data_IF_236459842800
#
_entry.id   IF_236459842800
#
_cell.length_a   1.000
_cell.length_b   1.000
_cell.length_c   1.000
_cell.angle_alpha   90.00
_cell.angle_beta   90.00
_cell.angle_gamma   90.00
#
_symmetry.space_group_name_H-M   'P 1'
#
loop_
_entity.id
_entity.type
_entity.pdbx_description
1 polymer ?
#
# COMPACT_ATOMS: atom_id res chain seq x y z
N UNK A 1 2.49 18.78 47.80
CA UNK A 1 2.40 19.11 46.64
C UNK A 1 1.33 18.17 45.74
N UNK A 2 0.31 18.39 45.36
CA UNK A 2 -0.64 17.23 44.60
C UNK A 2 -0.20 17.61 43.11
N UNK A 3 -0.23 16.10 42.56
CA UNK A 3 0.04 15.49 41.29
C UNK A 3 -1.11 15.93 40.96
N UNK A 4 -1.70 17.14 39.83
CA UNK A 4 -3.46 16.91 39.88
C UNK A 4 -3.51 15.56 38.95
N UNK A 5 -4.52 15.05 38.59
CA UNK A 5 -5.05 13.36 38.10
C UNK A 5 -4.29 14.13 36.18
N UNK A 6 -5.03 15.44 36.31
CA UNK A 6 -4.68 16.23 34.69
C UNK A 6 -3.72 16.66 33.99
N UNK A 7 -2.08 16.61 35.27
CA UNK A 7 -1.11 16.38 34.46
C UNK A 7 -0.83 15.19 34.13
N UNK A 8 -0.71 13.75 34.96
CA UNK A 8 -0.49 12.48 34.76
C UNK A 8 -1.29 12.20 33.08
N UNK A 9 -2.53 12.49 32.87
CA UNK A 9 -3.11 12.61 31.73
C UNK A 9 -2.61 13.27 30.85
N UNK A 10 -2.30 14.47 30.76
CA UNK A 10 -1.56 15.05 29.64
C UNK A 10 0.30 14.88 29.63
N UNK A 11 0.68 14.47 30.81
CA UNK A 11 1.59 13.56 30.40
C UNK A 11 1.72 12.33 29.19
N UNK A 12 0.80 11.29 30.20
CA UNK A 12 0.65 9.67 29.21
C UNK A 12 0.19 10.26 27.53
N UNK A 13 -0.30 11.01 27.15
CA UNK A 13 -0.93 11.93 25.91
C UNK A 13 0.57 12.13 25.16
N UNK A 14 1.16 13.11 25.79
CA UNK A 14 2.49 13.34 25.42
C UNK A 14 3.25 12.33 25.35
N UNK A 15 3.28 11.07 25.79
CA UNK A 15 4.39 10.19 25.65
C UNK A 15 3.56 9.72 24.36
N UNK A 16 2.53 9.01 24.41
CA UNK A 16 1.79 8.39 23.33
C UNK A 16 1.72 9.03 21.92
N UNK A 17 2.18 10.47 22.32
CA UNK A 17 2.22 11.30 20.82
C UNK A 17 3.48 10.95 20.70
N UNK A 18 4.56 11.26 21.36
CA UNK A 18 5.91 10.84 21.10
C UNK A 18 5.99 9.50 20.70
N UNK A 19 5.66 8.72 20.96
CA UNK A 19 5.67 7.23 20.80
C UNK A 19 5.17 6.91 19.13
N UNK A 20 4.18 7.50 19.46
CA UNK A 20 3.46 7.60 17.41
C UNK A 20 4.46 8.48 16.81
N UNK A 21 4.86 9.41 16.91
CA UNK A 21 5.73 10.27 16.44
C UNK A 21 7.16 9.27 15.78
N UNK A 22 7.58 8.78 16.64
CA UNK A 22 8.81 7.85 16.39
C UNK A 22 8.44 6.29 15.91
N UNK A 23 7.02 6.13 15.96
CA UNK A 23 6.92 4.85 14.83
C UNK A 23 6.36 5.22 13.30
N UNK A 24 6.11 6.40 13.23
CA UNK A 24 5.80 7.44 11.92
C UNK A 24 7.47 7.90 11.74
N UNK A 25 8.39 8.12 11.85
CA UNK A 25 9.25 8.32 11.47
C UNK A 25 9.78 7.32 11.69
N UNK A 26 10.00 5.97 12.19
CA UNK A 26 10.74 4.83 11.81
C UNK A 26 9.93 4.11 10.48
N UNK A 27 8.44 4.24 10.25
CA UNK A 27 8.36 4.02 8.99
C UNK A 27 8.78 4.95 8.05
N UNK A 28 8.86 6.02 8.16
CA UNK A 28 9.44 7.05 7.12
C UNK A 28 11.09 7.07 6.78
N UNK A 29 11.74 6.57 7.80
CA UNK A 29 13.30 6.05 7.75
C UNK A 29 13.21 4.74 7.11
N UNK A 30 12.12 4.13 6.83
CA UNK A 30 12.18 3.22 6.33
C UNK A 30 11.72 3.46 4.39
N UNK A 31 11.61 4.74 4.48
CA UNK A 31 10.71 5.58 2.72
C UNK A 31 12.20 5.92 1.95
N UNK A 32 13.49 5.15 1.97
CA UNK A 32 13.76 5.50 0.39
C UNK A 32 13.06 5.30 -1.22
N UNK A 33 11.77 5.68 -1.01
CA UNK A 33 11.06 5.72 -1.72
C UNK A 33 10.57 7.00 -2.91
N UNK A 34 10.21 7.20 -3.69
CA UNK A 34 9.37 7.83 -4.85
C UNK A 34 8.20 7.40 -4.84
N UNK A 35 7.48 8.43 -4.26
CA UNK A 35 6.02 9.08 -4.42
C UNK A 35 5.65 9.67 -3.07
N UNK A 36 5.73 10.60 -3.84
CA UNK A 36 5.14 11.84 -2.65
C UNK A 36 4.27 11.49 -1.99
N UNK A 37 4.09 11.01 -0.17
CA UNK A 37 3.14 10.54 0.33
C UNK A 37 2.04 11.33 0.36
N UNK A 38 0.87 10.75 0.43
CA UNK A 38 -0.56 11.70 0.37
C UNK A 38 -0.26 12.48 1.48
N UNK A 39 -0.67 13.87 1.29
CA UNK A 39 -0.48 14.82 2.36
C UNK A 39 -1.26 14.36 3.50
N UNK A 40 -0.09 14.42 4.84
CA UNK A 40 -0.74 13.53 6.13
C UNK A 40 -1.93 14.19 6.84
N UNK A 41 -2.76 15.54 6.32
CA UNK A 41 -3.84 16.32 6.87
C UNK A 41 -4.78 15.50 5.83
N UNK A 42 -4.65 14.76 4.91
CA UNK A 42 -6.09 14.06 4.48
C UNK A 42 -5.65 12.87 4.52
N UNK A 43 -4.53 12.11 5.29
CA UNK A 43 -4.73 10.50 5.21
C UNK A 43 -5.84 10.95 7.12
N UNK A 44 -5.90 11.75 7.58
CA UNK A 44 -5.85 12.31 8.99
C UNK A 44 -7.52 12.20 9.16
N UNK A 45 -8.10 13.22 8.10
CA UNK A 45 -9.24 13.19 7.33
C UNK A 45 -9.60 11.86 7.62
N UNK A 46 -9.34 11.08 6.48
CA UNK A 46 -9.70 9.75 6.01
C UNK A 46 -9.51 8.43 7.40
N UNK A 47 -8.68 8.98 8.28
CA UNK A 47 -8.36 8.35 9.42
C UNK A 47 -9.87 8.71 10.75
N UNK A 48 -10.04 9.98 10.54
CA UNK A 48 -11.79 10.52 11.25
C UNK A 48 -12.71 9.50 10.74
N UNK A 49 -12.78 9.59 9.27
CA UNK A 49 -13.90 8.73 8.53
C UNK A 49 -14.14 7.29 8.76
N UNK A 50 -13.03 6.56 9.04
CA UNK A 50 -12.43 5.60 9.30
C UNK A 50 -13.35 4.98 10.74
N UNK A 51 -13.51 5.97 11.93
CA UNK A 51 -13.85 5.29 13.04
C UNK A 51 -15.18 4.80 13.05
N UNK A 52 -15.67 5.04 11.73
CA UNK A 52 -17.02 4.69 12.02
C UNK A 52 -17.01 3.14 11.06
N UNK A 53 -16.18 2.56 10.70
CA UNK A 53 -15.73 0.99 10.48
C UNK A 53 -15.73 0.55 11.56
N UNK A 54 -15.89 -0.76 11.84
CA UNK A 54 -16.18 -1.74 12.75
C UNK A 54 -14.89 -3.03 12.72
N UNK A 55 -13.51 -2.22 12.97
CA UNK A 55 -12.26 -3.00 13.00
C UNK A 55 -12.64 -4.13 14.05
N UNK A 56 -12.04 -5.45 13.90
CA UNK A 56 -11.06 -5.51 12.56
C UNK A 56 -12.31 -6.02 11.65
N UNK A 57 -11.96 -5.18 9.97
CA UNK A 57 -12.44 -5.42 8.85
C UNK A 57 -12.03 -5.69 7.38
N UNK A 58 -12.89 -6.26 6.79
CA UNK A 58 -12.46 -6.60 5.81
C UNK A 58 -12.25 -5.47 4.26
N UNK A 59 -11.73 -5.67 3.87
CA UNK A 59 -11.32 -4.27 2.31
C UNK A 59 -12.36 -4.24 1.83
N UNK A 60 -14.06 -4.90 1.25
CA UNK A 60 -14.93 -4.74 1.17
C UNK A 60 -15.87 -4.14 2.30
N UNK A 61 -15.85 -4.22 3.53
CA UNK A 61 -16.60 -3.46 5.08
C UNK A 61 -15.72 -2.13 4.55
N UNK A 62 -14.62 -2.13 4.40
CA UNK A 62 -14.09 -0.65 4.09
C UNK A 62 -14.73 0.12 2.99
N UNK A 63 -14.78 -0.43 1.76
CA UNK A 63 -15.33 0.11 0.75
C UNK A 63 -16.04 0.42 0.92
N UNK A 64 -17.12 -0.47 1.41
CA UNK A 64 -19.09 -0.01 1.38
C UNK A 64 -18.87 1.20 2.95
N UNK A 65 -18.33 1.55 2.90
CA UNK A 65 -18.59 2.64 4.17
C UNK A 65 -17.59 3.83 3.53
N UNK A 66 -16.83 3.58 3.45
CA UNK A 66 -15.92 5.07 3.00
C UNK A 66 -15.38 5.19 1.30
N UNK A 67 -15.77 4.01 0.45
CA UNK A 67 -15.67 3.97 -0.72
C UNK A 67 -15.34 5.27 -1.69
N UNK A 68 -16.55 6.00 -1.59
CA UNK A 68 -16.58 7.02 -2.30
C UNK A 68 -15.93 8.30 -1.57
N UNK A 69 -15.20 7.98 -0.51
CA UNK A 69 -13.99 8.98 -0.19
C UNK A 69 -12.65 9.32 -0.85
N UNK A 70 -12.65 10.62 -1.70
CA UNK A 70 -11.79 11.33 -2.48
C UNK A 70 -10.46 11.34 -1.21
N UNK A 71 -9.02 10.77 -2.33
CA UNK A 71 -8.12 11.21 -1.63
C UNK A 71 -6.89 11.87 -2.36
N UNK A 72 -6.85 13.15 -1.99
CA UNK A 72 -6.20 13.84 -3.39
C UNK A 72 -4.46 13.46 -3.25
N UNK A 73 -3.88 12.98 -4.20
CA UNK A 73 -2.67 13.28 -4.63
C UNK A 73 -2.04 13.67 -5.75
N UNK A 74 -0.32 13.49 -5.81
CA UNK A 74 0.06 14.53 -6.83
C UNK A 74 -0.24 13.67 -8.06
N UNK A 75 -0.67 12.70 -8.14
CA UNK A 75 -1.14 12.05 -9.45
C UNK A 75 -2.51 12.38 -9.79
N UNK A 76 -3.16 12.47 -8.87
CA UNK A 76 -4.35 12.84 -9.02
C UNK A 76 -5.28 12.36 -7.80
N UNK A 77 -6.69 13.15 -8.00
CA UNK A 77 -7.70 12.18 -6.93
C UNK A 77 -8.11 10.69 -6.67
N UNK A 78 -7.87 10.07 -5.83
CA UNK A 78 -8.63 8.55 -5.79
C UNK A 78 -9.62 8.43 -5.36
N UNK A 79 -10.62 7.96 -5.11
CA UNK A 79 -11.56 7.33 -4.08
C UNK A 79 -10.85 5.96 -3.26
N UNK A 80 -11.53 5.97 -1.97
CA UNK A 80 -11.02 4.59 -1.55
C UNK A 80 -11.34 3.68 -2.28
N UNK A 81 -11.94 3.31 -2.43
CA UNK A 81 -12.84 1.86 -3.56
C UNK A 81 -11.33 1.65 -4.57
N UNK A 82 -11.11 3.29 -5.05
CA UNK A 82 -9.60 2.77 -6.09
C UNK A 82 -8.35 2.36 -6.02
N UNK A 83 -8.49 2.10 -4.35
CA UNK A 83 -6.91 2.19 -3.59
C UNK A 83 -7.24 0.87 -2.80
N UNK A 84 -8.39 0.48 -2.45
CA UNK A 84 -8.83 -0.73 -1.75
C UNK A 84 -9.34 -1.84 -2.14
N UNK A 85 -8.98 -3.13 -2.22
CA UNK A 85 -9.76 -4.73 -2.75
C UNK A 85 -11.39 -4.62 -2.27
N UNK A 86 -11.64 -4.53 -3.07
CA UNK A 86 -13.75 -4.89 -3.11
C UNK A 86 -13.35 -6.43 -2.45
N UNK A 87 -12.84 -7.04 -1.22
CA UNK A 87 -13.02 -8.07 -1.13
C UNK A 87 -13.05 -8.56 0.25
N UNK A 88 -13.28 -9.82 0.70
CA UNK A 88 -13.35 -10.34 2.09
C UNK A 88 -11.98 -11.12 2.46
N UNK A 89 -11.05 -11.46 1.22
CA UNK A 89 -9.95 -12.11 1.47
C UNK A 89 -8.60 -10.84 2.13
N UNK A 90 -9.02 -9.44 1.73
CA UNK A 90 -8.21 -8.41 2.13
C UNK A 90 -8.68 -7.81 3.75
N UNK A 91 -7.73 -7.98 4.53
CA UNK A 91 -7.97 -7.43 5.87
C UNK A 91 -7.58 -6.67 6.74
N UNK A 92 -8.17 -5.73 7.37
CA UNK A 92 -7.13 -4.61 8.29
C UNK A 92 -7.88 -4.81 9.70
N UNK A 93 -6.65 -5.16 10.50
CA UNK A 93 -6.71 -4.89 11.99
C UNK A 93 -7.48 -3.88 12.55
N UNK A 94 -6.60 -2.55 12.02
CA UNK A 94 -7.25 -0.77 12.63
C UNK A 94 -6.97 -0.13 11.21
N UNK A 95 -7.98 1.37 11.25
CA UNK A 95 -7.73 2.26 10.56
C UNK A 95 -6.67 2.69 9.76
N UNK A 96 -5.23 2.44 10.79
CA UNK A 96 -4.21 2.67 10.62
C UNK A 96 -3.44 1.66 9.28
N UNK A 97 -3.46 0.59 9.78
CA UNK A 97 -3.67 -0.46 8.32
C UNK A 97 -3.82 -0.14 6.99
N UNK A 98 -5.27 0.74 7.14
CA UNK A 98 -5.53 1.15 5.32
C UNK A 98 -5.26 2.67 5.51
N UNK A 99 -5.21 3.50 6.29
CA UNK A 99 -4.40 4.36 6.15
C UNK A 99 -2.68 3.90 5.05
N UNK A 100 -2.14 2.90 5.87
CA UNK A 100 -0.62 2.52 5.53
C UNK A 100 -1.11 2.10 3.76
N UNK A 101 -1.80 1.48 3.74
CA UNK A 101 -2.51 1.53 2.59
C UNK A 101 -2.74 2.30 1.29
N UNK A 102 -3.52 3.37 1.59
CA UNK A 102 -3.77 4.21 0.45
C UNK A 102 -2.70 5.63 0.60
N UNK A 103 -1.73 5.68 1.04
CA UNK A 103 -0.85 6.48 1.05
C UNK A 103 -0.11 6.57 -0.02
N UNK A 104 -0.32 5.31 -0.74
CA UNK A 104 0.49 5.49 -2.42
C UNK A 104 -0.38 4.93 -3.17
N UNK A 105 -1.03 5.57 -3.48
CA UNK A 105 -2.15 5.32 -4.57
C UNK A 105 -1.95 4.82 -5.46
N UNK A 106 -0.19 4.83 -6.25
CA UNK A 106 -0.15 4.23 -7.88
C UNK A 106 0.54 2.94 -7.00
N UNK A 107 1.10 2.64 -6.26
CA UNK A 107 1.13 0.82 -5.98
C UNK A 107 0.15 0.02 -5.39
N UNK A 108 -0.99 1.09 -4.41
CA UNK A 108 -2.33 0.48 -3.98
C UNK A 108 -3.36 0.03 -5.01
N UNK A 109 -3.63 0.96 -6.08
CA UNK A 109 -4.25 0.54 -7.64
C UNK A 109 -3.70 -0.28 -8.05
N UNK A 110 -2.27 -0.70 -8.12
CA UNK A 110 -1.47 -1.66 -9.25
C UNK A 110 -1.92 -3.23 -8.47
N UNK A 111 -2.19 -3.05 -6.98
CA UNK A 111 -2.14 -3.85 -5.73
C UNK A 111 -3.74 -4.50 -5.52
N UNK A 112 -4.61 -3.64 -5.46
CA UNK A 112 -5.82 -3.65 -5.67
C UNK A 112 -6.34 -4.89 -6.85
N UNK A 113 -5.73 -4.39 -8.19
CA UNK A 113 -6.15 -5.20 -8.99
C UNK A 113 -5.61 -6.75 -9.18
N UNK A 114 -4.73 -6.70 -8.55
CA UNK A 114 -3.80 -8.26 -8.07
C UNK A 114 -4.75 -8.84 -7.03
N UNK A 115 -5.22 -8.35 -6.17
CA UNK A 115 -5.64 -8.78 -5.01
C UNK A 115 -7.07 -9.22 -5.21
N UNK A 116 -7.84 -8.36 -5.87
CA UNK A 116 -8.71 -8.60 -6.87
C UNK A 116 -8.98 -9.72 -7.78
N UNK A 117 -8.04 -10.15 -8.51
CA UNK A 117 -7.67 -11.03 -9.82
C UNK A 117 -7.74 -12.39 -8.51
N UNK A 118 -6.69 -12.16 -7.96
CA UNK A 118 -6.41 -13.02 -7.27
C UNK A 118 -7.39 -13.73 -6.10
N UNK A 119 -8.46 -12.96 -5.59
CA UNK A 119 -9.38 -13.65 -4.95
C UNK A 119 -10.39 -14.45 -5.89
N UNK A 120 -10.63 -14.43 -7.37
CA UNK A 120 -11.03 -15.32 -8.01
C UNK A 120 -10.68 -16.93 -8.23
N UNK A 121 -9.50 -16.92 -7.54
CA UNK A 121 -9.18 -18.41 -7.60
C UNK A 121 -9.94 -18.95 -6.10
N UNK A 122 -9.84 -20.54 -6.91
CA UNK A 122 -11.00 -21.52 -6.09
C UNK A 122 -9.90 -21.83 -4.63
N UNK A 123 -8.40 -21.75 -4.58
CA UNK A 123 -7.46 -22.60 -3.32
C UNK A 123 -6.17 -21.32 -3.19
N UNK A 124 -6.60 -20.69 -3.73
CA UNK A 124 -4.98 -19.74 -3.89
C UNK A 124 -5.76 -18.40 -3.28
N UNK A 125 -4.88 -17.43 -1.88
CA UNK A 125 -5.37 -16.29 -1.81
C UNK A 125 -3.32 -15.13 -1.32
N UNK A 126 -3.80 -14.13 -1.87
CA UNK A 126 -2.04 -13.45 -1.72
C UNK A 126 -2.18 -13.66 -0.92
N UNK A 127 -1.13 -14.50 0.35
CA UNK A 127 -0.65 -14.27 1.89
C UNK A 127 -0.08 -12.42 1.94
N UNK A 128 0.16 -12.20 3.39
CA UNK A 128 0.42 -11.06 3.82
C UNK A 128 2.07 -10.85 3.57
N UNK A 129 2.59 -11.85 3.60
CA UNK A 129 4.02 -11.98 3.04
C UNK A 129 4.63 -11.65 1.48
N UNK A 130 3.57 -12.88 0.76
CA UNK A 130 3.53 -12.27 -0.85
C UNK A 130 3.44 -10.82 -0.95
N UNK A 131 1.90 -10.52 -0.30
CA UNK A 131 1.37 -9.06 -0.69
C UNK A 131 2.65 -8.09 -0.53
N UNK A 132 3.52 -8.42 0.68
CA UNK A 132 4.61 -7.30 1.13
C UNK A 132 5.35 -7.30 0.20
N UNK A 133 5.67 -8.29 -0.54
CA UNK A 133 6.93 -8.21 -1.77
C UNK A 133 6.45 -8.03 -3.12
N UNK A 134 5.13 -8.15 -3.26
CA UNK A 134 4.74 -7.70 -4.79
C UNK A 134 4.76 -5.96 -4.23
N UNK A 135 4.01 -5.61 -3.24
CA UNK A 135 4.03 -3.87 -3.01
C UNK A 135 5.56 -3.73 -3.09
N UNK A 136 6.72 -4.31 -2.13
CA UNK A 136 8.32 -3.60 -2.54
C UNK A 136 8.75 -4.09 -4.11
N UNK A 137 8.19 -4.74 -4.72
CA UNK A 137 8.66 -4.67 -6.05
C UNK A 137 7.98 -3.56 -7.21
N UNK A 138 6.55 -3.07 -6.63
CA UNK A 138 5.89 -2.02 -7.19
C UNK A 138 6.79 -0.55 -6.72
N UNK A 139 7.41 -0.81 -5.53
CA UNK A 139 7.74 0.50 -5.15
C UNK A 139 9.43 0.95 -5.89
N UNK A 140 9.56 -0.14 -6.07
CA UNK A 140 11.16 -0.21 -6.42
C UNK A 140 11.18 0.05 -7.78
N UNK A 141 9.81 -0.60 -8.43
CA UNK A 141 9.71 0.22 -10.41
C UNK A 141 9.20 1.88 -10.02
N UNK A 142 8.46 2.56 -9.24
CA UNK A 142 8.22 3.61 -9.12
C UNK A 142 9.40 4.64 -8.52
N UNK A 143 10.94 3.75 -8.11
CA UNK A 143 11.80 4.48 -7.72
C UNK A 143 12.96 4.40 -8.84
N UNK A 144 12.90 3.76 -10.49
CA UNK A 144 13.73 3.68 -11.25
C UNK A 144 13.76 4.61 -12.13
N UNK A 145 12.95 5.52 -12.60
CA UNK A 145 12.68 7.00 -12.88
C UNK A 145 10.97 7.53 -12.99
N UNK A 146 10.88 8.61 -12.81
CA UNK A 146 9.49 9.19 -12.61
C UNK A 146 9.36 10.12 -13.95
N UNK A 147 9.89 10.02 -15.19
CA UNK A 147 9.27 9.83 -16.30
C UNK A 147 8.57 9.23 -17.14
N UNK A 148 8.47 7.95 -16.49
CA UNK A 148 7.59 6.84 -17.26
C UNK A 148 6.06 6.50 -17.10
N UNK A 149 5.71 7.48 -16.09
CA UNK A 149 4.27 8.04 -15.86
C UNK A 149 3.72 6.52 -15.16
N UNK A 150 4.63 5.97 -14.33
CA UNK A 150 4.67 4.83 -13.75
C UNK A 150 4.02 3.42 -14.49
N UNK A 151 4.43 3.45 -16.08
CA UNK A 151 4.48 2.55 -16.26
C UNK A 151 4.78 1.06 -16.26
N UNK A 152 6.08 1.29 -15.38
CA UNK A 152 7.00 -0.26 -14.98
C UNK A 152 5.53 -0.43 -14.00
N UNK A 153 5.12 0.16 -12.87
CA UNK A 153 3.74 -0.58 -12.53
C UNK A 153 2.94 -1.03 -13.18
N UNK A 154 2.18 -0.39 -13.99
CA UNK A 154 0.82 -0.99 -15.05
C UNK A 154 1.21 -2.37 -15.43
N UNK A 155 2.51 -2.22 -16.15
CA UNK A 155 3.00 -3.56 -17.07
C UNK A 155 3.01 -4.74 -16.43
N UNK A 156 3.75 -4.72 -15.34
CA UNK A 156 4.16 -5.85 -14.13
C UNK A 156 2.62 -6.26 -13.19
N UNK A 157 1.58 -4.98 -13.33
CA UNK A 157 0.45 -5.61 -12.35
C UNK A 157 -0.33 -6.09 -13.45
N UNK A 158 -0.39 -5.90 -14.97
CA UNK A 158 -1.19 -6.55 -15.75
C UNK A 158 -0.52 -7.51 -16.13
N UNK A 159 0.48 -7.96 -16.36
CA UNK A 159 1.18 -9.20 -16.63
C UNK A 159 0.94 -10.09 -15.24
N UNK A 160 0.70 -9.99 -14.08
CA UNK A 160 0.26 -10.32 -12.76
C UNK A 160 -0.92 -10.82 -13.17
N UNK A 161 -1.79 -10.18 -13.05
CA UNK A 161 -3.29 -9.90 -13.14
C UNK A 161 -3.69 -11.17 -14.66
N UNK A 162 -2.87 -10.70 -15.59
CA UNK A 162 -2.86 -11.98 -16.85
C UNK A 162 -2.32 -13.39 -16.79
N UNK A 163 -1.46 -13.81 -15.96
CA UNK A 163 -0.88 -14.68 -15.35
C UNK A 163 -1.70 -15.25 -14.31
N UNK A 164 -2.73 -14.59 -13.14
CA UNK A 164 -3.59 -14.82 -12.62
C UNK A 164 -4.83 -16.02 -13.78
N UNK A 165 -5.08 -15.00 -14.88
CA UNK A 165 -6.40 -15.45 -15.20
C UNK A 165 -6.34 -16.71 -16.55
N UNK A 166 -5.02 -16.46 -17.16
CA UNK A 166 -4.69 -17.28 -17.97
C UNK A 166 -3.61 -18.37 -17.46
N UNK A 167 -3.28 -19.05 -16.46
CA UNK A 167 -2.70 -20.20 -15.64
C UNK A 167 -3.44 -20.51 -14.41
N UNK A 168 -4.44 -19.50 -14.04
CA UNK A 168 -5.10 -20.23 -12.93
C UNK A 168 -3.99 -20.30 -11.52
N UNK A 169 -3.49 -19.47 -11.70
CA UNK A 169 -2.64 -19.48 -10.67
C UNK A 169 -1.81 -18.28 -10.22
N UNK A 170 -0.96 -18.20 -8.89
CA UNK A 170 -0.60 -16.94 -8.67
C UNK A 170 0.92 -16.82 -8.78
N UNK A 171 1.34 -16.18 -9.20
CA UNK A 171 3.27 -15.98 -9.36
C UNK A 171 3.79 -16.14 -8.51
N UNK A 172 5.08 -16.29 -8.05
CA UNK A 172 5.40 -16.30 -6.60
C UNK A 172 6.33 -14.76 -6.79
N UNK A 173 6.60 -14.63 -5.72
CA UNK A 173 7.21 -13.18 -5.61
C UNK A 173 8.30 -12.97 -6.44
N UNK A 174 9.03 -13.95 -6.81
CA UNK A 174 10.35 -14.24 -7.70
C UNK A 174 10.35 -14.18 -8.80
N UNK A 175 9.23 -14.36 -9.04
CA UNK A 175 8.40 -14.36 -10.37
C UNK A 175 8.28 -12.59 -10.86
N UNK A 176 7.23 -12.35 -9.85
CA UNK A 176 6.84 -10.77 -10.21
C UNK A 176 8.56 -10.07 -10.27
N UNK A 177 9.18 -10.23 -9.27
CA UNK A 177 10.87 -9.23 -9.36
C UNK A 177 11.08 -9.74 -10.34
N UNK A 178 11.31 -10.85 -11.57
CA UNK A 178 11.88 -10.80 -12.01
C UNK A 178 11.48 -10.38 -13.71
N UNK A 179 10.20 -10.52 -13.60
CA UNK A 179 9.18 -9.36 -14.59
C UNK A 179 9.53 -8.02 -14.49
N UNK A 180 9.53 -7.47 -13.10
CA UNK A 180 9.87 -6.18 -13.07
C UNK A 180 11.35 -5.74 -13.61
N UNK A 181 12.20 -7.03 -13.49
CA UNK A 181 13.42 -6.66 -13.54
C UNK A 181 14.19 -6.48 -14.93
N UNK A 182 13.38 -7.30 -15.59
CA UNK A 182 13.50 -7.43 -17.23
C UNK A 182 12.64 -6.44 -18.17
N UNK A 183 11.34 -5.96 -17.53
CA UNK A 183 10.88 -4.40 -18.12
C UNK A 183 12.03 -3.28 -17.94
N UNK A 184 12.63 -2.79 -16.42
CA UNK A 184 14.05 -2.26 -16.42
C UNK A 184 14.60 -2.71 -17.59
N UNK A 185 15.58 -3.57 -17.36
CA UNK A 185 16.46 -4.06 -18.71
C UNK A 185 15.89 -3.32 -19.95
N UNK A 186 14.67 -3.97 -20.51
CA UNK A 186 14.10 -3.91 -22.23
C UNK A 186 14.19 -2.13 -22.27
N UNK A 187 13.66 -1.51 -20.87
CA UNK A 187 13.97 -0.08 -20.92
C UNK A 187 15.53 0.59 -20.92
N UNK A 188 16.26 0.63 -20.45
CA UNK A 188 17.29 0.60 -20.31
C UNK A 188 17.81 1.29 -19.40
N UNK A 189 17.27 0.78 -17.97
CA UNK A 189 17.36 1.23 -17.04
C UNK A 189 18.18 0.69 -16.19
N UNK A 190 19.30 1.53 -15.56
CA UNK A 190 20.67 1.17 -14.56
C UNK A 190 20.14 0.45 -13.20
N UNK A 191 19.82 -0.79 -13.34
CA UNK A 191 19.71 -1.38 -11.85
C UNK A 191 21.23 -1.95 -11.52
N UNK A 192 21.48 -1.88 -10.36
CA UNK A 192 22.62 -2.36 -9.57
C UNK A 192 22.46 -3.62 -9.19
N UNK A 193 23.21 -4.71 -9.63
CA UNK A 193 23.21 -6.17 -8.79
C UNK A 193 22.96 -5.98 -7.32
N UNK A 194 22.82 -5.08 -6.13
CA UNK A 194 22.89 -5.44 -4.96
C UNK A 194 21.21 -4.91 -4.32
N UNK A 195 20.83 -4.09 -5.32
CA UNK A 195 19.33 -3.82 -5.53
C UNK A 195 18.38 -4.41 -5.56
N UNK A 196 17.67 -3.99 -4.69
CA UNK A 196 15.61 -5.03 -5.26
C UNK A 196 15.93 -5.73 -6.90
N UNK A 197 15.94 -4.91 -7.70
CA UNK A 197 15.74 -5.19 -9.00
C UNK A 197 16.96 -5.88 -9.74
N UNK A 198 18.22 -5.93 -8.97
CA UNK A 198 19.37 -6.13 -9.85
C UNK A 198 19.54 -8.28 -9.89
N UNK A 199 18.44 -8.52 -10.08
CA UNK A 199 18.72 -9.74 -10.25
C UNK A 199 19.03 -10.64 -11.55
#
# INVERSE_FOLDING_TARGET
MADDKRGREDQARNEERRQRARAIAAELERGDEPEPPVEPAVLADLESELESVSFPATGADVVETVGDREIESVDGPYTVEELVADTDAERFDTPESVRVRVQRPTVATAMKRVVEAAGTLRNEELGDSQRTTYEKTFRELKAIDADDEDEGIEVVADWTVNRIHEKETLPGSRAVRRRAAEFCQANGYEIRNDEWLGI
#
